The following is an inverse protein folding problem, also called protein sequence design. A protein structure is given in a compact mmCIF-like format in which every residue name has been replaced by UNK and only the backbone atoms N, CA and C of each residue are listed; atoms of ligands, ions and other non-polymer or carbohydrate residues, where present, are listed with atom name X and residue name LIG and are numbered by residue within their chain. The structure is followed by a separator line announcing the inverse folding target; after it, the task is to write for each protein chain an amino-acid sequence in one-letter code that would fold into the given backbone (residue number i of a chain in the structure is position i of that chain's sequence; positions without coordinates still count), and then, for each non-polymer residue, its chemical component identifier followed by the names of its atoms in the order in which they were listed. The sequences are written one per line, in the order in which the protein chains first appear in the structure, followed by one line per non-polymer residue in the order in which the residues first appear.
data_IF_083623850640
#
_entry.id   IF_083623850640
#
_cell.length_a   1.000
_cell.length_b   1.000
_cell.length_c   1.000
_cell.angle_alpha   90.00
_cell.angle_beta   90.00
_cell.angle_gamma   90.00
#
_symmetry.space_group_name_H-M   'P 1'
#
loop_
_entity.id
_entity.type
_entity.pdbx_description
1 polymer ?
#
# COMPACT_ATOMS: atom_id res chain seq x y z
N UNK A 1 6.84 -21.41 -22.08
CA UNK A 1 5.71 -21.45 -21.28
C UNK A 1 5.79 -22.10 -19.87
N UNK A 2 6.56 -20.98 -18.79
CA UNK A 2 6.48 -21.57 -17.83
C UNK A 2 5.35 -21.26 -16.47
N UNK A 3 4.65 -22.27 -16.45
CA UNK A 3 3.40 -22.52 -15.81
C UNK A 3 3.70 -22.35 -14.10
N UNK A 4 3.30 -20.80 -13.77
CA UNK A 4 3.05 -20.57 -12.74
C UNK A 4 3.77 -21.09 -11.49
N UNK A 5 5.02 -19.97 -10.97
CA UNK A 5 5.35 -20.42 -9.65
C UNK A 5 4.79 -20.52 -8.29
N UNK A 6 4.35 -21.44 -7.81
CA UNK A 6 3.51 -21.97 -6.72
C UNK A 6 4.16 -20.70 -5.34
N UNK A 7 5.12 -20.52 -4.78
CA UNK A 7 5.93 -19.93 -3.88
C UNK A 7 4.66 -18.40 -4.01
N UNK A 8 5.29 -18.22 -5.42
CA UNK A 8 5.06 -17.05 -5.79
C UNK A 8 3.24 -16.38 -5.69
N UNK A 9 2.60 -17.32 -6.55
CA UNK A 9 1.33 -17.54 -6.25
C UNK A 9 0.66 -17.35 -4.63
N UNK A 10 1.27 -17.95 -4.06
CA UNK A 10 0.93 -18.25 -2.68
C UNK A 10 1.14 -16.17 -1.96
N UNK A 11 2.18 -16.38 -2.24
CA UNK A 11 2.42 -15.23 -1.49
C UNK A 11 1.84 -13.89 -2.15
N UNK A 12 1.02 -13.79 -3.58
CA UNK A 12 0.49 -12.80 -4.20
C UNK A 12 -1.24 -12.82 -3.27
N UNK A 13 -1.63 -14.37 -2.82
CA UNK A 13 -2.95 -14.54 -2.15
C UNK A 13 -3.30 -13.13 -0.73
N UNK A 14 -1.98 -13.02 -0.07
CA UNK A 14 -1.70 -11.95 0.69
C UNK A 14 -2.16 -10.68 0.24
N UNK A 15 -1.59 -10.23 -0.74
CA UNK A 15 -2.11 -8.92 -1.39
C UNK A 15 -3.68 -9.22 -1.94
N UNK A 16 -4.17 -9.80 -2.75
CA UNK A 16 -5.61 -10.29 -2.89
C UNK A 16 -6.79 -9.96 -1.52
N UNK A 17 -6.25 -10.48 -0.73
CA UNK A 17 -6.64 -10.74 0.79
C UNK A 17 -6.64 -8.94 0.83
N UNK A 18 -5.55 -8.73 1.28
CA UNK A 18 -5.26 -6.93 1.81
C UNK A 18 -5.93 -5.92 0.78
N UNK A 19 -5.98 -6.42 -0.66
CA UNK A 19 -6.30 -5.51 -1.70
C UNK A 19 -8.07 -5.07 -1.28
N UNK A 20 -8.78 -6.47 -1.33
CA UNK A 20 -10.32 -5.81 -1.02
C UNK A 20 -10.31 -5.10 -0.05
N UNK A 21 -9.96 -5.54 1.00
CA UNK A 21 -10.16 -4.49 2.24
C UNK A 21 -9.74 -2.84 2.47
N UNK A 22 -8.35 -2.94 1.71
CA UNK A 22 -8.07 -1.63 1.44
C UNK A 22 -8.88 -0.97 0.47
N UNK A 23 -9.26 -1.63 -0.39
CA UNK A 23 -9.93 -0.31 -1.74
C UNK A 23 -11.20 -0.53 -1.51
N UNK A 24 -12.01 -1.15 -0.33
CA UNK A 24 -13.36 -0.79 -0.03
C UNK A 24 -13.43 0.40 1.43
N UNK A 25 -12.07 0.13 2.17
CA UNK A 25 -11.86 0.97 3.32
C UNK A 25 -11.48 2.17 2.51
N UNK A 26 -10.67 2.26 1.69
CA UNK A 26 -10.64 3.87 0.85
C UNK A 26 -11.34 4.26 0.45
N UNK A 27 -12.14 3.79 -0.51
CA UNK A 27 -13.73 4.54 -1.29
C UNK A 27 -14.52 4.94 0.10
N UNK A 28 -15.12 4.04 0.88
CA UNK A 28 -16.25 4.46 1.72
C UNK A 28 -16.01 5.08 3.18
N UNK A 29 -15.08 4.75 3.79
CA UNK A 29 -14.65 5.31 5.39
C UNK A 29 -15.52 6.35 5.90
N UNK A 30 -14.69 7.66 5.13
CA UNK A 30 -15.06 8.79 5.38
C UNK A 30 -16.58 8.71 5.40
N UNK A 31 -16.83 8.52 4.02
CA UNK A 31 -18.04 8.68 3.34
C UNK A 31 -19.17 8.05 4.37
N UNK A 32 -18.82 6.90 5.14
CA UNK A 32 -20.03 6.28 5.80
C UNK A 32 -19.74 7.18 7.50
N UNK A 33 -18.93 7.56 7.79
CA UNK A 33 -18.66 8.19 8.58
C UNK A 33 -19.65 10.06 8.91
N UNK A 34 -19.06 10.27 7.76
CA UNK A 34 -20.59 11.66 7.38
C UNK A 34 -21.79 11.35 7.31
N UNK A 35 -22.36 10.66 6.17
CA UNK A 35 -23.57 10.07 5.48
C UNK A 35 -24.01 9.69 6.55
N UNK A 36 -23.63 8.11 6.95
CA UNK A 36 -24.32 7.55 8.09
C UNK A 36 -24.37 8.06 9.34
N UNK A 37 -23.10 8.33 9.73
CA UNK A 37 -23.13 8.41 11.03
C UNK A 37 -23.03 9.67 11.59
N UNK A 38 -22.74 10.58 11.08
CA UNK A 38 -23.43 12.03 10.98
C UNK A 38 -22.49 12.85 12.02
N UNK A 39 -20.89 12.10 11.66
CA UNK A 39 -19.38 12.80 12.12
C UNK A 39 -19.65 14.31 11.77
N UNK A 40 -19.54 15.05 12.63
CA UNK A 40 -19.10 16.53 12.05
C UNK A 40 -17.38 16.80 11.61
N UNK A 41 -17.83 18.02 10.57
CA UNK A 41 -16.52 18.68 10.11
C UNK A 41 -15.19 18.57 10.63
N UNK A 42 -15.58 19.45 11.89
CA UNK A 42 -14.73 19.79 12.63
C UNK A 42 -13.72 18.20 13.35
N UNK A 43 -14.57 17.62 13.96
CA UNK A 43 -14.00 16.46 14.07
C UNK A 43 -13.07 15.73 13.61
N UNK A 44 -13.61 15.49 12.32
CA UNK A 44 -12.64 14.73 11.16
C UNK A 44 -11.01 15.43 10.73
N UNK A 45 -10.78 16.75 10.94
CA UNK A 45 -9.46 17.12 11.44
C UNK A 45 -8.51 16.76 11.96
N UNK A 46 -9.26 16.78 13.30
CA UNK A 46 -8.25 16.65 14.70
C UNK A 46 -8.48 15.02 13.92
N UNK A 47 -9.06 14.26 13.88
CA UNK A 47 -8.75 12.83 14.04
C UNK A 47 -7.60 12.31 12.61
N UNK A 48 -7.70 13.30 11.50
CA UNK A 48 -6.74 13.27 10.72
C UNK A 48 -5.35 13.33 11.02
N UNK A 49 -5.20 14.56 11.77
CA UNK A 49 -3.93 15.34 12.29
C UNK A 49 -2.98 14.27 13.32
N UNK A 50 -4.25 13.51 14.17
CA UNK A 50 -3.83 12.66 15.01
C UNK A 50 -3.48 11.27 14.67
N UNK A 51 -3.94 10.97 13.27
CA UNK A 51 -3.72 9.80 12.71
C UNK A 51 -2.21 9.76 11.92
N UNK A 52 -2.20 10.84 11.29
CA UNK A 52 -0.83 11.40 10.72
C UNK A 52 0.37 11.10 11.72
N UNK A 53 -0.09 11.74 12.82
CA UNK A 53 0.94 11.51 13.52
C UNK A 53 1.08 10.20 14.26
N UNK A 54 0.11 9.25 14.03
CA UNK A 54 0.04 8.05 14.78
C UNK A 54 0.78 7.15 13.69
N UNK A 55 0.10 7.31 12.14
CA UNK A 55 1.28 6.80 11.58
C UNK A 55 2.15 6.94 10.93
N UNK A 56 3.00 8.08 11.56
CA UNK A 56 4.35 8.20 11.60
C UNK A 56 5.45 7.73 12.19
N UNK A 57 4.66 7.40 14.06
CA UNK A 57 5.35 6.53 14.60
C UNK A 57 5.22 5.25 14.28
N UNK A 58 3.62 4.33 13.72
CA UNK A 58 3.51 3.06 13.81
C UNK A 58 4.45 2.22 12.77
N UNK A 59 4.89 2.99 11.78
CA UNK A 59 5.58 2.57 10.33
C UNK A 59 6.99 2.09 11.35
N UNK A 60 8.09 2.74 11.79
CA UNK A 60 9.00 2.68 12.34
C UNK A 60 9.06 1.89 13.38
N UNK A 61 7.90 1.80 14.46
CA UNK A 61 7.98 0.64 15.51
C UNK A 61 7.72 -0.17 14.93
N UNK A 62 6.65 -0.83 13.80
CA UNK A 62 6.00 -2.46 13.52
C UNK A 62 7.50 -2.53 13.04
N UNK A 63 8.26 -2.15 12.03
CA UNK A 63 9.20 -2.55 11.62
C UNK A 63 10.01 -2.88 12.72
N UNK A 64 10.78 -2.08 13.07
CA UNK A 64 11.74 -2.61 14.33
C UNK A 64 11.44 -3.85 15.22
N UNK A 65 9.57 -4.24 15.43
CA UNK A 65 9.53 -5.07 16.39
C UNK A 65 9.23 -6.10 15.31
N UNK A 66 9.47 -6.19 14.04
CA UNK A 66 9.54 -7.48 13.34
C UNK A 66 11.10 -8.07 13.04
N UNK A 67 11.91 -6.72 13.07
CA UNK A 67 13.50 -7.48 12.96
C UNK A 67 14.15 -7.52 14.21
N UNK A 68 13.67 -7.01 15.66
CA UNK A 68 14.25 -7.14 17.20
C UNK A 68 13.54 -8.09 18.05
N UNK A 69 12.23 -8.44 17.29
CA UNK A 69 11.04 -9.11 18.19
C UNK A 69 10.25 -8.04 19.51
N UNK A 70 9.29 -8.02 19.78
CA UNK A 70 8.62 -7.05 21.39
C UNK A 70 8.52 -7.47 22.31
N UNK A 71 8.75 -7.18 23.07
CA UNK A 71 8.07 -7.76 24.25
C UNK A 71 8.00 -9.12 24.92
N UNK A 72 9.07 -10.44 24.40
CA UNK A 72 9.12 -11.54 24.20
C UNK A 72 8.50 -12.73 23.21
N UNK A 73 7.64 -11.96 22.43
CA UNK A 73 6.72 -12.20 21.32
C UNK A 73 8.19 -12.51 20.53
N UNK A 74 8.61 -13.60 20.20
CA UNK A 74 9.40 -14.02 19.25
C UNK A 74 8.59 -14.60 17.30
N UNK A 75 7.33 -14.63 18.13
CA UNK A 75 6.44 -15.11 16.79
C UNK A 75 6.53 -13.81 15.34
N UNK A 76 6.64 -12.28 16.39
CA UNK A 76 6.37 -11.37 15.45
C UNK A 76 7.72 -11.13 13.89
N UNK A 77 9.15 -12.10 14.63
CA UNK A 77 10.26 -11.85 13.72
C UNK A 77 9.87 -12.98 12.58
N UNK A 78 8.92 -13.90 12.80
CA UNK A 78 9.07 -14.91 11.68
C UNK A 78 7.50 -14.45 10.86
N UNK A 79 8.08 -13.57 9.66
CA UNK A 79 7.00 -12.65 9.04
C UNK A 79 5.73 -13.80 8.52
N UNK A 80 6.24 -14.98 8.10
CA UNK A 80 5.55 -16.00 7.66
C UNK A 80 4.04 -15.89 8.82
N UNK A 81 4.51 -16.59 10.26
CA UNK A 81 3.50 -16.46 11.11
C UNK A 81 2.72 -14.71 11.94
N UNK A 82 3.54 -13.91 11.10
CA UNK A 82 2.53 -12.62 11.00
C UNK A 82 1.67 -12.18 9.99
N UNK A 83 1.83 -13.10 8.91
CA UNK A 83 1.04 -13.03 7.86
C UNK A 83 -0.19 -14.07 8.07
N UNK A 84 0.11 -15.49 9.17
CA UNK A 84 -1.04 -16.04 9.57
C UNK A 84 -1.49 -15.94 10.09
N UNK A 85 -0.96 -15.20 11.45
CA UNK A 85 -2.01 -14.58 12.26
C UNK A 85 -1.90 -13.27 12.62
N UNK A 86 -1.34 -12.28 12.25
CA UNK A 86 -2.04 -10.78 12.41
C UNK A 86 -2.41 -10.76 10.67
N UNK A 87 -2.93 -11.37 9.82
CA UNK A 87 -3.44 -11.21 9.07
C UNK A 87 -5.21 -11.47 8.37
N UNK A 88 -5.45 -12.19 9.22
CA UNK A 88 -7.04 -12.41 10.10
C UNK A 88 -7.36 -11.21 11.02
N UNK A 89 -6.35 -10.75 11.33
CA UNK A 89 -6.86 -9.61 13.08
C UNK A 89 -6.97 -8.44 12.11
N UNK A 90 -5.87 -8.52 11.06
CA UNK A 90 -6.32 -7.20 10.49
C UNK A 90 -7.43 -7.07 9.44
N UNK A 91 -7.88 -8.39 9.08
CA UNK A 91 -9.35 -8.47 8.13
C UNK A 91 -10.24 -8.32 9.69
N UNK A 92 -10.01 -8.90 10.72
CA UNK A 92 -11.27 -8.67 11.24
C UNK A 92 -11.04 -6.85 11.47
N UNK A 93 -10.18 -6.33 11.53
CA UNK A 93 -10.43 -4.88 12.12
C UNK A 93 -10.79 -3.87 11.12
N UNK A 94 -11.19 -4.41 10.24
CA UNK A 94 -11.25 -3.76 8.54
C UNK A 94 -12.72 -3.12 9.11
N UNK A 95 -13.63 -4.35 10.21
CA UNK A 95 -14.79 -4.26 10.71
C UNK A 95 -15.41 -3.39 11.78
N UNK A 96 -14.44 -2.63 12.03
CA UNK A 96 -14.86 -1.61 13.36
C UNK A 96 -15.34 -0.60 12.29
N UNK A 97 -14.67 -0.51 11.42
CA UNK A 97 -15.58 1.08 10.77
C UNK A 97 -17.00 0.91 10.52
N UNK A 98 -17.39 -0.37 10.02
CA UNK A 98 -18.75 -0.39 9.37
C UNK A 98 -20.27 -0.68 10.92
N UNK A 99 -19.88 -0.61 11.77
CA UNK A 99 -20.34 -0.70 13.20
C UNK A 99 -20.89 0.60 13.55
N UNK A 100 -21.54 1.24 14.11
CA UNK A 100 -21.64 2.61 14.90
C UNK A 100 -21.51 2.39 16.27
N UNK A 101 -20.57 3.18 16.81
CA UNK A 101 -20.76 3.52 18.31
C UNK A 101 -21.59 4.48 18.87
N UNK A 102 -22.12 5.07 17.33
CA UNK A 102 -22.66 6.13 18.52
C UNK A 102 -23.64 6.72 16.86
N UNK A 103 -24.45 7.35 16.37
CA UNK A 103 -24.97 8.22 15.70
C UNK A 103 -25.53 9.38 15.63
N UNK A 104 -25.48 9.95 17.37
CA UNK A 104 -26.34 11.00 17.68
C UNK A 104 -25.28 12.12 18.40
N UNK A 105 -24.18 11.32 19.17
CA UNK A 105 -23.13 11.94 19.89
C UNK A 105 -21.81 12.33 18.85
N UNK A 106 -21.77 13.24 18.28
CA UNK A 106 -20.71 13.34 17.30
C UNK A 106 -19.14 13.57 17.92
N UNK A 107 -18.72 13.50 19.26
CA UNK A 107 -17.08 12.99 20.06
C UNK A 107 -17.43 11.67 19.65
N UNK A 108 -17.93 11.00 20.29
CA UNK A 108 -18.17 9.49 20.54
C UNK A 108 -17.90 8.70 19.11
N UNK A 109 -18.78 9.05 18.25
CA UNK A 109 -18.71 8.93 16.50
C UNK A 109 -16.96 9.23 16.30
N UNK A 110 -16.27 10.07 16.31
CA UNK A 110 -15.03 10.67 16.35
C UNK A 110 -14.06 9.82 17.02
N UNK A 111 -14.12 9.38 18.35
CA UNK A 111 -13.51 8.37 18.75
C UNK A 111 -13.22 7.11 18.33
N UNK A 112 -14.46 6.63 17.70
CA UNK A 112 -14.65 5.83 16.96
C UNK A 112 -13.67 5.47 15.81
N UNK A 113 -13.92 6.53 14.83
CA UNK A 113 -13.05 6.74 13.88
C UNK A 113 -11.35 6.70 14.39
N UNK A 114 -11.33 7.45 15.21
CA UNK A 114 -9.93 7.25 15.77
C UNK A 114 -9.35 6.16 16.29
N UNK A 115 -9.69 5.49 16.86
CA UNK A 115 -9.64 3.87 17.30
C UNK A 115 -9.37 2.78 16.22
N UNK A 116 -10.63 3.22 15.42
CA UNK A 116 -10.94 1.95 14.14
C UNK A 116 -9.57 2.07 12.96
N UNK A 117 -9.41 4.19 12.76
CA UNK A 117 -8.11 4.25 12.24
C UNK A 117 -6.45 3.49 13.09
N UNK A 118 -6.35 3.76 14.44
CA UNK A 118 -5.35 3.45 15.17
C UNK A 118 -4.99 1.35 14.86
N UNK A 119 -6.18 0.92 14.88
CA UNK A 119 -5.90 -0.60 15.27
C UNK A 119 -5.82 -0.96 13.70
N UNK A 120 -6.15 -0.51 12.81
CA UNK A 120 -6.48 -0.98 11.45
C UNK A 120 -4.67 -0.37 10.95
N UNK A 121 -4.38 0.56 10.96
CA UNK A 121 -3.42 1.03 10.35
C UNK A 121 -2.09 0.08 11.08
N UNK A 122 -2.20 -0.01 12.27
CA UNK A 122 -0.97 -0.78 13.19
C UNK A 122 -1.21 -2.09 12.56
N UNK A 123 -2.54 -2.85 12.13
CA UNK A 123 -2.30 -4.08 12.06
C UNK A 123 -1.82 -4.61 9.91
N UNK A 124 -2.08 -3.15 9.30
CA UNK A 124 -1.81 -3.44 8.32
C UNK A 124 -0.64 -2.90 8.35
N UNK A 125 0.13 -2.10 9.04
CA UNK A 125 1.50 -2.01 8.65
C UNK A 125 2.42 -3.38 9.10
N UNK A 126 1.76 -3.56 10.26
CA UNK A 126 2.87 -5.29 10.55
C UNK A 126 1.87 -6.11 9.26
N UNK A 127 1.44 -6.23 8.76
CA UNK A 127 1.04 -7.23 7.62
C UNK A 127 1.77 -7.30 6.47
N UNK A 128 1.80 -5.63 5.93
CA UNK A 128 2.59 -5.38 5.01
C UNK A 128 3.78 -5.20 5.16
N UNK A 129 4.59 -4.52 6.17
CA UNK A 129 5.86 -4.56 6.43
C UNK A 129 6.46 -6.06 6.52
N UNK A 130 5.72 -7.27 7.04
CA UNK A 130 5.56 -8.94 6.49
C UNK A 130 5.80 -9.28 5.07
N UNK A 131 4.92 -8.85 4.79
CA UNK A 131 4.66 -9.00 3.20
C UNK A 131 5.66 -8.74 2.15
N UNK A 132 6.20 -7.68 2.76
CA UNK A 132 7.43 -6.32 1.80
C UNK A 132 8.37 -7.58 2.07
N UNK A 133 8.54 -7.76 3.50
CA UNK A 133 10.17 -8.84 3.94
C UNK A 133 10.04 -10.61 2.60
N UNK A 134 8.92 -10.65 3.10
CA UNK A 134 8.31 -12.25 2.15
C UNK A 134 8.58 -11.95 0.96
N UNK A 135 8.33 -10.32 0.06
CA UNK A 135 8.89 -10.51 -1.51
C UNK A 135 10.15 -10.26 -1.35
N UNK A 136 11.16 -9.75 0.07
CA UNK A 136 12.20 -9.81 -0.50
C UNK A 136 13.41 -11.60 -0.15
N UNK A 137 12.96 -11.75 0.84
CA UNK A 137 13.28 -13.12 1.01
C UNK A 137 13.11 -14.16 -0.21
N UNK A 138 11.81 -14.38 -0.34
CA UNK A 138 11.56 -15.23 -1.62
C UNK A 138 11.89 -15.18 -3.10
N UNK A 139 12.19 -13.81 -3.21
CA UNK A 139 12.52 -13.44 -4.55
C UNK A 139 14.23 -13.34 -4.74
N UNK A 140 14.67 -14.41 -5.21
CA UNK A 140 16.41 -14.22 -5.03
C UNK A 140 16.94 -13.28 -6.51
N UNK A 141 16.41 -13.74 -7.76
CA UNK A 141 16.64 -13.09 -8.68
C UNK A 141 15.84 -11.54 -8.75
N UNK A 142 16.20 -10.85 -9.27
CA UNK A 142 15.45 -9.44 -10.16
C UNK A 142 14.24 -9.72 -10.60
N UNK A 143 14.14 -10.50 -11.71
CA UNK A 143 13.44 -11.47 -12.45
C UNK A 143 12.00 -11.93 -11.60
N UNK A 144 12.39 -12.48 -10.45
CA UNK A 144 11.20 -13.19 -9.34
C UNK A 144 10.47 -11.67 -8.87
N UNK A 145 11.49 -10.74 -8.15
CA UNK A 145 11.05 -9.75 -7.53
C UNK A 145 9.91 -8.68 -8.79
N UNK A 146 10.38 -8.94 -9.75
CA UNK A 146 9.08 -8.13 -10.82
C UNK A 146 8.16 -8.60 -10.88
N UNK A 147 8.53 -10.24 -11.10
CA UNK A 147 7.08 -10.85 -11.08
C UNK A 147 6.33 -11.33 -9.87
N UNK A 148 6.41 -10.91 -8.75
CA UNK A 148 5.30 -10.56 -7.84
C UNK A 148 4.78 -9.31 -7.62
N UNK A 149 5.81 -8.98 -8.45
CA UNK A 149 4.86 -6.91 -8.11
C UNK A 149 3.97 -7.24 -9.46
N UNK A 150 4.23 -7.41 -10.86
CA UNK A 150 3.18 -7.65 -11.74
C UNK A 150 1.80 -8.33 -11.61
N UNK A 151 1.95 -9.49 -10.96
CA UNK A 151 0.84 -10.21 -10.12
C UNK A 151 0.00 -9.25 -8.98
N UNK A 152 0.95 -9.16 -8.46
CA UNK A 152 0.27 -7.79 -7.34
C UNK A 152 -0.56 -7.01 -8.04
N UNK A 153 0.02 -6.32 -8.98
CA UNK A 153 -0.58 -4.94 -9.96
C UNK A 153 -1.80 -5.67 -10.38
N UNK A 154 -2.28 -7.25 -11.33
CA UNK A 154 -2.87 -7.82 -11.72
C UNK A 154 -4.18 -8.25 -10.79
N UNK A 155 -3.78 -8.49 -9.67
CA UNK A 155 -4.95 -9.10 -8.51
C UNK A 155 -5.40 -7.80 -8.21
N UNK A 156 -4.35 -6.47 -8.17
CA UNK A 156 -5.13 -5.27 -7.36
C UNK A 156 -6.17 -4.51 -8.46
N UNK A 157 -6.21 -5.07 -9.72
CA UNK A 157 -7.38 -4.55 -10.80
C UNK A 157 -8.19 -5.45 -10.62
N UNK A 158 -8.25 -7.15 -10.52
CA UNK A 158 -9.35 -8.19 -10.23
C UNK A 158 -9.90 -7.18 -8.79
N UNK A 159 -9.52 -7.19 -7.98
CA UNK A 159 -10.09 -6.53 -6.56
C UNK A 159 -11.10 -5.28 -6.48
N UNK A 160 -10.56 -4.51 -7.79
CA UNK A 160 -11.31 -3.26 -8.18
C UNK A 160 -12.13 -3.21 -8.51
N UNK A 161 -12.77 -4.54 -9.69
CA UNK A 161 -13.89 -4.72 -10.39
C UNK A 161 -14.57 -5.48 -9.34
N UNK A 162 -14.32 -6.77 -8.32
CA UNK A 162 -15.06 -7.17 -7.06
C UNK A 162 -16.07 -6.35 -6.54
N UNK A 163 -15.49 -4.66 -6.62
CA UNK A 163 -16.27 -3.48 -5.63
C UNK A 163 -17.42 -3.13 -6.75
N UNK A 164 -17.24 -3.41 -7.61
CA UNK A 164 -18.23 -3.06 -8.53
C UNK A 164 -19.53 -3.08 -8.46
N UNK A 165 -20.08 -4.45 -8.00
CA UNK A 165 -21.12 -4.52 -7.07
C UNK A 165 -21.60 -3.91 -6.27
N UNK A 166 -20.85 -3.77 -5.36
CA UNK A 166 -21.05 -2.83 -4.04
C UNK A 166 -21.40 -0.97 -4.43
N UNK A 167 -20.81 -0.60 -5.42
CA UNK A 167 -20.86 0.59 -6.02
C UNK A 167 -22.36 0.57 -6.56
N UNK A 168 -22.99 -0.54 -7.75
CA UNK A 168 -24.01 -0.36 -7.96
C UNK A 168 -25.53 -0.74 -6.70
N UNK A 169 -25.04 -0.79 -6.05
CA UNK A 169 -25.82 -0.96 -4.43
C UNK A 169 -26.90 0.24 -4.48
N UNK A 170 -28.33 0.47 -4.51
CA UNK A 170 -28.90 1.50 -3.52
C UNK A 170 -28.40 1.92 -2.32
N UNK A 171 -28.03 3.23 -2.77
CA UNK A 171 -27.04 3.97 -1.56
C UNK A 171 -28.54 4.51 -0.47
N UNK A 172 -29.21 3.90 -0.57
CA UNK A 172 -30.52 4.32 0.44
C UNK A 172 -30.07 3.93 1.27
N UNK A 173 -30.34 4.69 2.75
CA UNK A 173 -30.22 4.32 4.08
C UNK A 173 -30.74 3.12 4.53
N UNK A 174 -31.88 3.22 4.20
CA UNK A 174 -32.85 1.77 4.60
C UNK A 174 -31.97 0.60 3.90
N UNK A 175 -30.80 0.62 3.33
CA UNK A 175 -30.22 -0.79 3.48
C UNK A 175 -29.38 -1.09 3.49
N UNK A 176 -28.00 -0.12 4.40
CA UNK A 176 -26.84 -0.06 5.33
C UNK A 176 -26.33 -1.63 5.71
N UNK A 177 -27.76 -2.33 6.26
CA UNK A 177 -27.44 -3.39 6.63
C UNK A 177 -26.66 -4.83 5.84
N UNK A 178 -27.00 -4.34 4.26
CA UNK A 178 -26.76 -4.93 3.77
C UNK A 178 -25.18 -4.82 3.04
N UNK A 179 -24.86 -3.55 2.93
CA UNK A 179 -23.28 -2.94 2.72
C UNK A 179 -22.44 -3.96 4.46
N UNK A 180 -23.02 -3.64 5.18
CA UNK A 180 -22.42 -3.97 6.89
C UNK A 180 -22.12 -5.86 6.13
N UNK A 181 -22.94 -6.67 5.61
CA UNK A 181 -23.26 -8.08 5.04
C UNK A 181 -22.04 -8.24 4.07
N UNK A 182 -22.11 -7.43 3.25
CA UNK A 182 -20.87 -7.94 2.09
C UNK A 182 -19.89 -7.64 2.98
N UNK A 183 -19.39 -6.60 3.69
CA UNK A 183 -18.11 -6.52 4.28
C UNK A 183 -17.67 -7.36 5.15
N UNK A 184 -18.81 -7.90 5.75
CA UNK A 184 -18.18 -9.22 6.65
C UNK A 184 -17.45 -10.17 5.72
N UNK A 185 -18.75 -10.33 4.66
CA UNK A 185 -18.04 -11.57 3.45
C UNK A 185 -16.62 -11.43 3.03
N UNK A 186 -16.53 -10.06 3.07
CA UNK A 186 -15.32 -9.91 2.47
C UNK A 186 -14.03 -10.19 3.49
N UNK A 187 -14.23 -9.41 4.73
CA UNK A 187 -13.60 -9.55 5.93
C UNK A 187 -13.23 -11.02 6.14
N UNK A 188 -13.86 -11.98 5.88
CA UNK A 188 -14.03 -13.59 6.37
C UNK A 188 -12.91 -13.86 4.89
N UNK A 189 -13.40 -13.87 4.00
CA UNK A 189 -12.64 -14.24 2.61
C UNK A 189 -10.99 -13.86 2.49
N UNK A 190 -10.79 -12.42 3.29
CA UNK A 190 -9.63 -11.88 3.13
C UNK A 190 -9.01 -12.27 4.27
N UNK A 191 -9.54 -12.84 5.47
CA UNK A 191 -8.60 -13.42 6.35
C UNK A 191 -8.51 -15.35 5.89
N UNK A 192 -9.17 -15.76 5.43
CA UNK A 192 -9.33 -16.91 4.88
C UNK A 192 -8.06 -16.82 3.84
N UNK A 193 -8.27 -15.84 3.05
CA UNK A 193 -6.69 -15.85 1.95
C UNK A 193 -5.59 -15.64 2.38
N UNK A 194 -5.45 -14.52 3.96
CA UNK A 194 -3.87 -14.52 4.03
C UNK A 194 -3.94 -15.58 4.92
N UNK A 195 -4.45 -16.07 5.85
CA UNK A 195 -4.29 -17.44 6.80
C UNK A 195 -3.42 -18.31 5.79
N UNK A 196 -4.25 -18.83 4.51
CA UNK A 196 -4.31 -19.69 3.74
C UNK A 196 -2.78 -19.56 3.21
N UNK A 197 -2.28 -17.84 2.55
CA UNK A 197 -0.88 -17.80 2.64
C UNK A 197 0.31 -18.08 3.48
N UNK A 198 -0.24 -17.46 4.58
CA UNK A 198 0.92 -17.46 5.52
C UNK A 198 1.43 -19.08 6.00
N UNK A 199 0.07 -20.35 5.85
CA UNK A 199 0.26 -21.46 5.87
C UNK A 199 1.09 -22.41 4.75
N UNK A 200 0.84 -21.85 3.77
CA UNK A 200 1.39 -22.57 2.74
C UNK A 200 2.93 -21.77 1.89
N UNK A 201 3.19 -20.37 2.34
CA UNK A 201 4.52 -20.17 2.51
C UNK A 201 5.10 -20.78 2.92
N UNK A 202 6.52 -21.68 2.16
CA UNK A 202 7.96 -22.11 2.96
C UNK A 202 8.81 -21.20 2.71
N UNK A 203 9.04 -21.01 3.76
CA UNK A 203 10.45 -19.74 3.84
C UNK A 203 11.74 -20.66 4.03
N UNK A 204 12.63 -20.48 2.72
CA UNK A 204 13.54 -21.50 2.92
C UNK A 204 14.29 -20.47 4.27
N UNK A 205 14.18 -20.38 5.28
CA UNK A 205 15.37 -19.76 6.19
C UNK A 205 16.53 -19.09 6.31
N UNK A 206 17.18 -18.47 6.53
CA UNK A 206 18.39 -17.75 5.95
C UNK A 206 19.11 -18.67 7.30
N UNK A 207 20.61 -19.60 6.16
CA UNK A 207 21.16 -20.95 6.92
C UNK A 207 22.01 -20.04 8.42
N UNK A 208 21.90 -18.65 8.49
CA UNK A 208 22.69 -17.82 9.72
C UNK A 208 22.01 -17.94 11.29
N UNK A 209 20.78 -18.30 11.08
CA UNK A 209 19.69 -18.16 12.23
C UNK A 209 20.17 -19.23 13.30
N UNK A 210 20.41 -20.33 12.64
CA UNK A 210 21.03 -21.42 13.86
C UNK A 210 21.68 -21.69 14.26
N UNK A 211 22.86 -20.28 13.99
CA UNK A 211 23.94 -20.46 14.55
C UNK A 211 23.87 -19.27 16.18
N UNK A 212 22.62 -18.61 15.95
CA UNK A 212 22.37 -17.45 16.99
C UNK A 212 21.73 -18.07 18.12
N UNK A 213 20.36 -19.18 17.54
CA UNK A 213 19.02 -19.43 18.51
C UNK A 213 19.93 -21.05 19.22
N UNK A 214 20.52 -21.15 19.00
CA UNK A 214 21.77 -22.27 19.74
C UNK A 214 22.21 -21.88 20.72
N UNK A 215 22.97 -20.50 20.24
CA UNK A 215 23.40 -20.23 21.73
C UNK A 215 22.68 -19.50 22.43
N UNK A 216 21.37 -19.71 22.62
CA UNK A 216 20.20 -19.10 23.70
C UNK A 216 19.53 -20.13 24.20
N UNK A 217 20.13 -21.21 24.61
CA UNK A 217 19.54 -22.23 25.18
C UNK A 217 20.41 -22.60 26.52
N UNK A 218 22.15 -22.13 26.47
CA UNK A 218 22.79 -22.14 27.20
C UNK A 218 23.51 -21.11 28.29
N UNK A 219 22.91 -19.92 28.33
CA UNK A 219 23.20 -18.57 29.19
C UNK A 219 22.39 -17.69 29.63
N UNK A 220 21.98 -17.62 30.91
CA UNK A 220 21.89 -16.46 31.55
C UNK A 220 20.86 -15.14 31.09
N UNK A 221 19.40 -15.36 32.17
CA UNK A 221 18.38 -14.45 31.56
C UNK A 221 18.70 -12.81 31.92
N UNK A 222 19.95 -12.66 32.91
CA UNK A 222 20.03 -11.39 32.86
C UNK A 222 21.14 -10.66 31.69
N UNK A 223 21.99 -11.79 31.10
CA UNK A 223 22.90 -11.21 29.92
C UNK A 223 21.82 -11.01 28.74
N UNK A 224 20.67 -11.58 28.61
CA UNK A 224 20.11 -11.69 27.46
C UNK A 224 18.72 -10.12 27.48
N UNK A 225 18.97 -9.74 28.40
CA UNK A 225 18.39 -8.24 29.02
C UNK A 225 18.91 -7.27 28.21
N UNK A 226 20.29 -7.32 28.69
CA UNK A 226 21.61 -6.60 28.22
C UNK A 226 22.11 -6.52 26.86
N UNK A 227 21.77 -7.47 26.14
CA UNK A 227 22.32 -8.27 25.13
C UNK A 227 21.01 -7.24 23.83
N UNK A 228 20.04 -7.51 23.87
CA UNK A 228 18.62 -7.06 23.50
C UNK A 228 18.39 -5.69 23.71
N UNK A 229 18.77 -4.85 25.05
CA UNK A 229 19.33 -3.20 24.59
C UNK A 229 20.11 -2.96 23.98
N UNK A 230 21.31 -3.33 23.77
CA UNK A 230 22.31 -3.15 22.90
C UNK A 230 22.07 -3.78 21.64
N UNK A 231 20.70 -4.79 21.06
CA UNK A 231 20.51 -4.78 19.93
C UNK A 231 19.57 -3.56 19.11
N UNK A 232 18.69 -3.09 20.44
CA UNK A 232 18.11 -2.50 20.11
C UNK A 232 18.57 -0.75 19.76
N UNK A 233 19.84 -0.39 20.69
CA UNK A 233 20.52 0.53 20.16
C UNK A 233 21.76 0.99 18.96
N UNK A 234 22.05 -0.59 18.66
CA UNK A 234 22.65 -0.88 17.68
C UNK A 234 21.99 -0.27 16.05
N UNK A 235 20.39 -1.35 15.87
CA UNK A 235 19.94 -0.63 15.39
C UNK A 235 19.23 0.05 15.23
N UNK A 236 18.89 1.41 15.95
CA UNK A 236 18.78 2.19 15.68
C UNK A 236 19.70 3.21 15.18
N UNK A 237 21.46 3.00 15.57
CA UNK A 237 22.28 3.30 15.33
C UNK A 237 22.61 3.44 14.20
N UNK A 238 22.34 1.68 13.17
CA UNK A 238 22.54 1.81 12.13
C UNK A 238 20.90 2.93 10.48
N UNK A 239 19.83 2.60 11.57
CA UNK A 239 18.99 3.47 11.05
C UNK A 239 18.85 4.70 10.97
N UNK A 240 20.05 5.81 11.83
CA UNK A 240 20.49 6.69 11.99
C UNK A 240 21.28 7.12 10.91
N UNK A 241 22.72 5.70 10.43
CA UNK A 241 23.09 5.97 9.35
C UNK A 241 22.72 5.97 8.15
N UNK A 242 22.19 5.34 7.86
CA UNK A 242 20.98 4.82 6.67
C UNK A 242 20.13 6.01 6.06
N UNK A 243 19.61 6.70 7.26
CA UNK A 243 18.95 8.30 7.30
C UNK A 243 19.82 9.25 6.57
N UNK A 244 21.40 9.07 6.99
CA UNK A 244 22.34 10.30 6.61
C UNK A 244 22.76 9.96 5.00
N UNK A 245 22.75 8.56 4.67
CA UNK A 245 23.29 8.18 3.51
C UNK A 245 22.59 9.08 2.50
N UNK A 246 23.33 10.08 1.44
CA UNK A 246 22.70 10.37 0.53
C UNK A 246 22.09 9.94 -0.43
N UNK A 247 22.23 8.55 -0.91
CA UNK A 247 22.18 7.60 -1.73
C UNK A 247 20.50 7.54 -1.52
N UNK A 248 20.22 6.99 -0.15
CA UNK A 248 19.05 6.91 0.51
C UNK A 248 18.20 8.13 0.89
N UNK A 249 18.64 9.67 1.04
CA UNK A 249 17.72 10.68 1.08
C UNK A 249 17.07 11.00 -0.62
N UNK A 250 18.25 10.97 -1.56
CA UNK A 250 17.80 10.83 -2.31
C UNK A 250 16.42 9.99 -3.06
N UNK A 251 16.55 8.67 -2.88
CA UNK A 251 15.68 7.59 -2.64
C UNK A 251 14.24 8.00 -2.35
N UNK A 252 14.36 7.98 -0.91
CA UNK A 252 13.09 8.42 -0.36
C UNK A 252 12.54 9.72 -0.61
N UNK A 253 13.37 11.20 -1.34
CA UNK A 253 13.12 12.26 -1.83
C UNK A 253 12.28 11.81 -3.19
N UNK A 254 12.86 11.30 -3.86
CA UNK A 254 11.98 10.61 -4.78
C UNK A 254 10.96 10.23 -5.07
N UNK A 255 10.45 9.13 -4.30
CA UNK A 255 9.39 8.46 -3.96
C UNK A 255 8.11 9.52 -3.36
N UNK A 256 8.99 10.51 -2.31
CA UNK A 256 7.73 11.70 -1.93
C UNK A 256 7.28 12.20 -3.00
N UNK A 257 7.87 12.30 -3.68
CA UNK A 257 7.35 13.46 -4.96
C UNK A 257 6.27 12.41 -5.58
N UNK A 258 7.09 11.29 -6.06
CA UNK A 258 6.01 10.46 -6.90
C UNK A 258 4.58 10.14 -5.97
N UNK A 259 4.87 9.68 -4.99
CA UNK A 259 3.87 9.40 -4.18
C UNK A 259 2.76 11.10 -3.88
N UNK A 260 3.22 12.26 -3.98
CA UNK A 260 2.47 13.10 -3.94
C UNK A 260 1.88 13.52 -4.96
N UNK A 261 2.77 13.33 -6.31
CA UNK A 261 2.35 13.44 -7.77
C UNK A 261 0.88 12.40 -7.90
N UNK A 262 1.30 11.39 -7.54
CA UNK A 262 0.29 10.27 -7.85
C UNK A 262 -1.21 10.41 -6.96
N UNK A 263 -0.86 10.63 -5.78
CA UNK A 263 -2.28 11.09 -5.06
C UNK A 263 -2.63 12.51 -4.92
N UNK A 264 -2.08 13.24 -6.07
CA UNK A 264 -2.87 14.78 -6.17
C UNK A 264 -3.77 14.11 -7.68
N UNK A 265 -2.80 13.37 -8.36
CA UNK A 265 -3.69 13.35 -9.51
C UNK A 265 -5.05 12.48 -9.35
N UNK A 266 -4.90 11.38 -8.35
CA UNK A 266 -5.99 10.65 -8.41
C UNK A 266 -7.65 11.42 -7.75
N UNK A 267 -6.96 11.96 -6.24
CA UNK A 267 -8.44 12.51 -5.38
C UNK A 267 -8.74 13.87 -6.15
N UNK A 268 -7.81 14.43 -6.86
CA UNK A 268 -8.79 15.63 -7.49
C UNK A 268 -8.51 15.79 -9.29
N UNK A 269 -8.72 14.51 -9.44
CA UNK A 269 -9.20 13.90 -11.56
C UNK A 269 -10.84 14.34 -11.35
N UNK A 270 -11.63 14.41 -10.37
CA UNK A 270 -13.07 14.56 -10.88
C UNK A 270 -12.76 16.24 -10.94
N UNK A 271 -12.50 16.60 -9.72
CA UNK A 271 -12.44 18.09 -9.89
C UNK A 271 -11.61 18.99 -10.96
N UNK A 272 -10.80 18.28 -11.61
CA UNK A 272 -9.54 18.86 -12.65
C UNK A 272 -11.11 18.47 -13.93
N UNK A 273 -11.22 17.31 -14.17
CA UNK A 273 -12.46 16.62 -15.54
C UNK A 273 -13.59 17.66 -15.46
N UNK A 274 -14.20 17.70 -13.98
CA UNK A 274 -15.69 19.10 -13.87
C UNK A 274 -14.70 20.33 -14.43
N UNK A 275 -13.71 20.86 -13.78
CA UNK A 275 -13.61 22.30 -14.25
C UNK A 275 -12.67 22.42 -15.69
N UNK A 276 -12.09 21.65 -16.16
CA UNK A 276 -11.33 21.76 -17.83
C UNK A 276 -12.01 21.16 -19.07
N UNK A 277 -12.78 20.14 -18.49
CA UNK A 277 -14.00 19.56 -19.79
C UNK A 277 -14.83 19.85 -19.50
N UNK A 278 -15.54 19.40 -18.47
CA UNK A 278 -16.97 19.19 -18.56
C UNK A 278 -17.76 21.19 -18.53
N UNK A 279 -17.19 22.04 -17.96
CA UNK A 279 -17.15 23.41 -18.29
C UNK A 279 -16.84 23.98 -19.45
N UNK A 280 -15.95 23.23 -19.91
CA UNK A 280 -15.62 23.71 -21.56
C UNK A 280 -16.70 23.14 -22.84
N UNK A 281 -17.58 22.52 -21.87
CA UNK A 281 -18.63 21.72 -23.17
C UNK A 281 -18.40 20.25 -23.78
N UNK A 282 -16.93 20.19 -23.51
CA UNK A 282 -16.32 19.34 -23.77
C UNK A 282 -17.26 17.67 -23.40
N UNK A 283 -17.48 17.67 -22.01
CA UNK A 283 -18.55 16.76 -21.91
C UNK A 283 -19.88 16.77 -21.03
N UNK A 284 -20.76 16.16 -21.61
CA UNK A 284 -22.05 16.45 -20.77
C UNK A 284 -21.90 16.08 -19.24
N UNK A 285 -22.33 16.57 -18.51
CA UNK A 285 -22.23 16.24 -16.81
C UNK A 285 -23.04 14.74 -16.92
N UNK A 286 -23.14 13.37 -16.23
CA UNK A 286 -23.60 12.38 -16.02
C UNK A 286 -23.78 11.55 -17.29
N UNK A 287 -22.63 12.23 -18.42
CA UNK A 287 -22.95 11.10 -19.45
C UNK A 287 -22.16 9.95 -19.66
N UNK A 288 -22.13 8.88 -20.18
CA UNK A 288 -21.46 7.93 -20.26
C UNK A 288 -19.79 7.56 -20.82
N UNK A 289 -19.91 8.70 -21.45
CA UNK A 289 -18.87 8.82 -21.97
C UNK A 289 -17.73 9.87 -21.36
N UNK A 290 -18.43 10.72 -19.88
CA UNK A 290 -17.41 11.08 -18.58
C UNK A 290 -17.15 10.24 -17.73
N UNK A 291 -17.83 8.68 -17.53
CA UNK A 291 -17.90 7.87 -17.21
C UNK A 291 -16.58 6.93 -17.46
N UNK A 292 -16.74 6.63 -18.90
CA UNK A 292 -15.40 5.98 -19.79
C UNK A 292 -14.25 6.80 -19.48
N UNK A 293 -14.42 8.20 -19.57
CA UNK A 293 -13.24 8.54 -19.65
C UNK A 293 -12.45 8.67 -17.91
N UNK A 294 -13.85 8.82 -16.90
CA UNK A 294 -12.66 8.28 -15.79
C UNK A 294 -12.22 6.82 -15.33
N UNK A 295 -12.93 6.01 -15.97
CA UNK A 295 -12.59 4.66 -16.33
C UNK A 295 -11.12 4.55 -16.85
N UNK A 296 -10.93 4.95 -17.81
CA UNK A 296 -9.51 4.94 -18.79
C UNK A 296 -8.62 5.62 -17.81
N UNK A 297 -8.95 6.91 -17.30
CA UNK A 297 -7.99 7.67 -16.62
C UNK A 297 -7.02 7.16 -15.33
N UNK A 298 -8.03 6.23 -14.81
CA UNK A 298 -7.77 5.47 -13.61
C UNK A 298 -7.22 4.24 -13.84
N UNK A 299 -7.52 3.44 -14.89
CA UNK A 299 -6.71 2.22 -15.43
C UNK A 299 -5.23 2.00 -16.29
N UNK A 300 -5.62 3.12 -16.86
CA UNK A 300 -4.40 3.25 -17.63
C UNK A 300 -3.10 2.94 -17.59
N UNK A 301 -3.05 3.57 -15.76
CA UNK A 301 -1.46 3.46 -15.43
C UNK A 301 -1.14 2.01 -15.26
N UNK A 302 -2.03 1.29 -14.61
CA UNK A 302 -2.01 -0.05 -14.32
C UNK A 302 -1.42 -1.36 -15.74
N UNK A 303 -2.50 -0.45 -16.51
CA UNK A 303 -2.47 -1.30 -18.02
C UNK A 303 -0.96 -1.00 -18.00
N UNK A 304 -0.33 0.33 -18.50
CA UNK A 304 0.70 1.26 -18.80
C UNK A 304 1.54 -0.08 -17.76
N UNK A 305 1.99 -0.09 -16.73
CA UNK A 305 2.99 -1.07 -15.71
C UNK A 305 2.94 -2.98 -16.33
N UNK A 306 1.75 -2.93 -16.67
CA UNK A 306 2.27 -4.15 -17.38
C UNK A 306 2.85 -4.73 -18.57
N UNK A 307 2.28 -3.48 -19.88
CA UNK A 307 3.54 -3.41 -20.56
C UNK A 307 5.26 -3.03 -20.56
N UNK A 308 5.19 -2.37 -19.48
CA UNK A 308 6.86 -1.38 -19.01
C UNK A 308 7.32 -2.95 -18.48
N UNK A 309 6.59 -4.08 -18.12
CA UNK A 309 7.20 -5.32 -17.54
C UNK A 309 8.52 -5.36 -18.70
N UNK A 310 8.24 -5.78 -19.69
CA UNK A 310 9.44 -6.10 -20.84
C UNK A 310 10.51 -5.29 -20.93
N UNK A 311 10.29 -4.10 -21.18
CA UNK A 311 11.10 -2.93 -20.62
C UNK A 311 12.08 -2.66 -19.47
N UNK A 312 11.17 -3.36 -18.07
CA UNK A 312 11.71 -3.33 -17.01
C UNK A 312 12.71 -4.14 -16.68
N UNK A 313 12.44 -5.91 -17.34
CA UNK A 313 14.02 -6.64 -16.91
C UNK A 313 14.78 -6.55 -18.22
N UNK A 314 14.55 -5.96 -19.38
CA UNK A 314 15.99 -5.77 -20.21
C UNK A 314 16.58 -4.52 -20.03
N UNK A 315 16.24 -3.06 -19.59
CA UNK A 315 16.72 -2.39 -19.52
C UNK A 315 16.90 -1.45 -17.52
N UNK A 316 16.37 -2.59 -16.97
CA UNK A 316 16.37 -2.33 -15.64
C UNK A 316 15.06 -1.18 -14.83
N UNK A 317 14.99 -1.33 -14.00
CA UNK A 317 14.00 -0.42 -13.06
C UNK A 317 14.26 1.38 -13.34
N UNK A 318 15.21 1.07 -12.96
CA UNK A 318 15.83 2.69 -12.59
C UNK A 318 15.86 3.33 -14.39
N UNK A 319 15.80 2.83 -15.32
CA UNK A 319 16.20 3.87 -16.48
C UNK A 319 14.65 3.68 -17.33
N UNK A 320 13.41 2.49 -16.55
CA UNK A 320 12.10 2.92 -16.98
C UNK A 320 11.77 4.04 -16.15
N UNK A 321 12.25 3.98 -14.85
CA UNK A 321 11.49 5.46 -14.05
C UNK A 321 11.88 6.76 -14.33
N UNK A 322 13.30 6.62 -14.81
CA UNK A 322 13.60 7.99 -15.65
C UNK A 322 13.07 8.60 -16.75
N UNK A 323 12.48 7.06 -17.93
CA UNK A 323 11.81 7.84 -19.08
C UNK A 323 10.33 7.77 -18.54
N UNK A 324 10.00 7.64 -18.24
CA UNK A 324 8.57 8.24 -17.33
C UNK A 324 8.56 9.48 -16.72
N UNK A 325 9.66 9.47 -15.96
CA UNK A 325 10.00 10.99 -15.35
C UNK A 325 9.83 12.09 -16.79
N UNK A 326 10.61 11.74 -17.53
CA UNK A 326 10.85 12.29 -18.74
C UNK A 326 9.66 12.99 -19.92
N UNK A 327 9.12 11.75 -19.92
CA UNK A 327 7.50 11.41 -20.54
C UNK A 327 6.91 12.67 -19.80
N UNK A 328 6.48 12.72 -18.18
CA UNK A 328 6.27 13.75 -17.71
C UNK A 328 6.18 14.99 -17.91
N UNK A 329 7.70 15.80 -18.10
CA UNK A 329 8.38 16.33 -18.41
C UNK A 329 7.37 16.87 -19.47
N UNK A 330 8.03 16.13 -20.79
CA UNK A 330 7.02 15.92 -22.06
C UNK A 330 5.42 16.28 -22.16
N UNK A 331 5.11 16.20 -21.25
CA UNK A 331 3.73 16.07 -21.51
C UNK A 331 3.12 17.41 -20.79
N UNK A 332 3.64 17.85 -19.73
CA UNK A 332 4.04 18.77 -19.03
C UNK A 332 3.34 20.22 -20.00
N UNK A 333 4.97 20.15 -20.71
CA UNK A 333 5.46 20.77 -22.08
C UNK A 333 4.27 21.30 -23.46
N UNK A 334 3.86 19.86 -23.41
CA UNK A 334 3.37 19.51 -24.38
C UNK A 334 1.84 20.65 -23.77
N UNK A 335 1.09 20.49 -22.96
CA UNK A 335 -0.22 20.83 -22.37
C UNK A 335 0.15 22.39 -22.50
N UNK A 336 1.32 22.78 -21.87
CA UNK A 336 1.86 24.00 -21.92
C UNK A 336 2.00 24.57 -23.05
N UNK A 337 2.72 24.25 -24.10
CA UNK A 337 2.30 25.20 -25.67
C UNK A 337 1.25 24.93 -26.28
N UNK A 338 0.51 23.43 -26.04
CA UNK A 338 -1.12 23.92 -26.78
C UNK A 338 -1.95 24.50 -26.18
N UNK A 339 -1.60 25.44 -24.87
CA UNK A 339 -3.01 26.09 -24.10
C UNK A 339 -4.13 25.22 -23.96
N UNK A 340 -4.49 26.70 -22.77
CA UNK A 340 -5.85 26.15 -22.32
C UNK A 340 -7.17 25.55 -23.26
N UNK A 341 -7.10 26.68 -24.43
CA UNK A 341 -7.56 26.67 -25.27
C UNK A 341 -7.96 24.82 -26.28
N UNK A 342 -7.25 24.37 -26.71
CA UNK A 342 -7.00 23.33 -26.71
C UNK A 342 -7.73 21.79 -25.93
N UNK A 343 -8.70 22.09 -25.88
CA UNK A 343 -9.86 20.79 -24.63
C UNK A 343 -9.15 19.63 -24.85
N UNK A 344 -9.20 18.91 -25.89
CA UNK A 344 -8.45 17.94 -26.25
C UNK A 344 -6.94 17.70 -25.75
N UNK A 345 -6.43 18.43 -26.04
CA UNK A 345 -4.81 18.50 -25.52
C UNK A 345 -4.72 18.53 -23.96
N UNK A 346 -5.90 19.06 -23.40
CA UNK A 346 -5.94 18.45 -21.42
C UNK A 346 -6.38 17.74 -21.39
N UNK A 347 -7.45 17.14 -22.31
CA UNK A 347 -8.05 15.59 -21.85
C UNK A 347 -7.30 15.14 -22.03
N UNK A 348 -6.11 14.67 -22.68
CA UNK A 348 -4.92 13.76 -23.01
C UNK A 348 -3.88 13.83 -21.69
N UNK A 349 -3.42 15.36 -21.83
CA UNK A 349 -2.64 15.31 -20.75
C UNK A 349 -2.79 14.98 -19.19
N UNK A 350 -4.52 15.09 -18.79
CA UNK A 350 -5.18 13.79 -17.96
C UNK A 350 -4.82 12.89 -17.52
N UNK A 351 -5.25 12.61 -18.80
CA UNK A 351 -4.54 10.57 -19.02
C UNK A 351 -3.45 10.21 -19.28
N UNK A 352 -2.50 10.73 -19.67
CA UNK A 352 -1.30 10.74 -19.44
C UNK A 352 -0.33 10.50 -18.35
N UNK A 353 -1.02 12.20 -17.45
CA UNK A 353 -0.56 12.17 -15.96
C UNK A 353 -0.77 11.31 -15.22
N UNK A 354 -2.45 10.77 -15.44
CA UNK A 354 -2.86 10.01 -14.23
C UNK A 354 -2.20 8.24 -14.60
N UNK A 355 -2.18 7.84 -16.04
CA UNK A 355 -1.25 6.81 -16.32
C UNK A 355 0.46 6.68 -15.57
N UNK A 356 0.92 8.03 -16.29
CA UNK A 356 2.74 7.73 -15.65
C UNK A 356 3.04 7.94 -14.16
N UNK A 357 1.55 8.73 -13.24
CA UNK A 357 1.86 8.97 -12.08
C UNK A 357 1.61 7.75 -11.31
N UNK A 358 0.67 7.05 -11.48
CA UNK A 358 0.55 5.43 -11.03
C UNK A 358 1.03 4.64 -11.20
N UNK A 359 2.03 4.32 -12.80
CA UNK A 359 2.55 3.80 -13.23
C UNK A 359 3.63 2.87 -12.21
N UNK A 360 3.80 1.88 -11.44
CA UNK A 360 4.51 1.30 -10.71
C UNK A 360 4.68 2.26 -9.68
N UNK A 361 3.96 3.00 -9.45
CA UNK A 361 3.99 3.63 -8.10
C UNK A 361 4.48 3.20 -6.51
N UNK A 362 4.55 1.83 -6.36
CA UNK A 362 4.73 0.84 -5.09
C UNK A 362 6.33 -0.35 -5.61
N UNK A 363 5.72 -0.68 -6.75
CA UNK A 363 6.01 -1.58 -7.61
C UNK A 363 7.66 -1.40 -7.67
N UNK A 364 7.54 -0.20 -8.30
CA UNK A 364 9.14 0.85 -8.66
C UNK A 364 10.04 0.57 -7.51
N UNK A 365 9.43 0.89 -6.78
CA UNK A 365 10.16 1.95 -5.40
C UNK A 365 10.40 0.23 -4.69
N UNK A 366 9.87 -0.83 -4.57
CA UNK A 366 10.27 -1.91 -3.69
C UNK A 366 11.64 -2.30 -4.48
N UNK A 367 11.49 -2.51 -5.60
CA UNK A 367 12.79 -3.15 -6.79
C UNK A 367 14.10 -1.82 -5.83
N UNK A 368 13.82 -0.84 -6.46
CA UNK A 368 15.32 -0.08 -6.52
C UNK A 368 15.50 0.00 -4.77
N UNK A 369 14.86 0.26 -3.83
CA UNK A 369 15.27 -0.10 -2.42
C UNK A 369 15.82 -1.22 -2.35
N UNK A 370 15.05 -2.47 -2.55
CA UNK A 370 16.03 -3.42 -2.42
C UNK A 370 17.23 -3.40 -2.98
N UNK A 371 17.48 -2.74 -4.07
CA UNK A 371 18.94 -2.66 -4.96
C UNK A 371 19.80 -1.86 -4.02
N UNK A 372 18.91 -0.70 -3.67
CA UNK A 372 20.09 0.27 -2.93
C UNK A 372 20.54 -0.26 -1.53
N UNK A 373 19.46 -1.00 -0.62
CA UNK A 373 20.31 -1.92 0.63
C UNK A 373 21.17 -2.48 0.21
N UNK A 374 21.17 -3.59 -1.03
CA UNK A 374 22.04 -4.25 -1.51
C UNK A 374 23.15 -3.86 -1.86
N UNK A 375 23.43 -2.58 -2.24
CA UNK A 375 24.46 -1.70 -2.50
C UNK A 375 25.35 -1.36 -1.65
N UNK A 376 24.57 -0.36 -0.09
CA UNK A 376 24.88 -0.76 0.99
C UNK A 376 25.40 -1.36 1.79
N UNK A 377 25.12 -2.21 1.75
CA UNK A 377 25.02 -3.57 2.82
C UNK A 377 26.93 -3.98 2.30
N UNK A 378 26.72 -4.10 0.47
CA UNK A 378 27.93 -4.76 0.06
C UNK A 378 29.11 -3.17 0.56
N UNK A 379 29.02 -2.13 0.16
CA UNK A 379 29.67 -1.21 0.14
C UNK A 379 30.27 -0.96 2.00
N UNK A 380 29.00 -0.85 2.55
CA UNK A 380 29.55 -0.30 4.09
C UNK A 380 29.38 -1.32 4.78
N UNK A 381 29.39 -2.81 4.81
CA UNK A 381 29.54 -4.13 5.24
C UNK A 381 28.55 -3.76 6.66
N UNK A 382 27.60 -2.99 6.70
CA UNK A 382 26.07 -2.96 8.01
C UNK A 382 25.52 -4.14 7.31
N UNK A 383 24.88 -4.92 8.39
CA UNK A 383 24.41 -6.70 8.14
C UNK A 383 23.19 -6.21 9.00
#
# INVERSE_FOLDING_TARGET
MAWIHVPTLNLVLTVVGAGFILSIHSLYYIKVFFDEYHLPPSYLKVVQILFLVWNAVNDPMMGYMQDLGCCGMKWIMDRRKVVLYAGPVFAASFLLFWFPWSTSIGWVTALHLLVSLFIYDTLLTLVLSAYCGLCVENSRNHEDRVRVIVYGEIFTIIAGLLIFPLEMMPHSNEHYWLFQTCCVVVAGVSAALMAFSGYHLKVEKPVNEHHQLEKFQEGEENSAVKLKENTWKNAIQVSWQIAKEPRFICLVGAQFFKILRFMANENFLIVFTESLLVSSGFFEKNSSTLGLFYILARSCGSILFLFLWFPTNRFGTQAVIQSLNILSIFNVLFVLYAGMNNVTAVAVFIILENAISRCGWQGFYIVVAGEVVDTDMKQNNRK
#
